data_IF_487632570975
#
_entry.id   IF_487632570975
#
_cell.length_a   1.000
_cell.length_b   1.000
_cell.length_c   1.000
_cell.angle_alpha   90.00
_cell.angle_beta   90.00
_cell.angle_gamma   90.00
#
_symmetry.space_group_name_H-M   'P 1'
#
loop_
_entity.id
_entity.type
_entity.pdbx_description
1 polymer ?
#
# COMPACT_ATOMS: atom_id res chain seq x y z
N UNK A 1 5.40 44.89 42.01
CA UNK A 1 3.70 45.10 42.06
C UNK A 1 3.42 44.31 41.22
N UNK A 2 2.28 43.09 42.17
CA UNK A 2 0.85 42.37 41.13
C UNK A 2 0.39 42.96 40.16
N UNK A 3 -0.17 42.43 39.56
CA UNK A 3 -1.56 42.83 38.83
C UNK A 3 -1.63 41.77 37.97
N UNK A 4 -3.25 41.23 37.96
CA UNK A 4 -3.92 39.75 37.27
C UNK A 4 -4.46 40.47 36.32
N UNK A 5 -5.08 39.64 35.31
CA UNK A 5 -6.30 39.51 34.90
C UNK A 5 -6.31 39.91 33.01
N UNK A 6 -6.99 39.81 32.42
CA UNK A 6 -8.08 38.60 32.25
C UNK A 6 -8.32 37.74 30.81
N UNK A 7 -8.54 36.55 31.31
CA UNK A 7 -9.32 35.94 29.59
C UNK A 7 -10.45 36.34 29.34
N UNK A 8 -11.13 36.24 27.45
CA UNK A 8 -12.01 36.93 27.34
C UNK A 8 -12.02 35.03 26.14
N UNK A 9 -12.68 34.67 26.64
CA UNK A 9 -13.49 33.39 25.77
C UNK A 9 -14.61 33.89 25.51
N UNK A 10 -14.80 34.07 24.17
CA UNK A 10 -15.93 34.65 23.25
C UNK A 10 -16.94 33.52 22.90
N UNK A 11 -18.07 33.10 23.58
CA UNK A 11 -18.44 32.27 23.44
C UNK A 11 -20.05 32.86 22.42
N UNK A 12 -20.03 32.08 21.10
CA UNK A 12 -21.38 32.45 20.21
C UNK A 12 -22.43 31.20 20.15
N UNK A 13 -23.44 31.71 20.93
CA UNK A 13 -24.65 31.05 20.84
C UNK A 13 -25.22 31.12 20.11
N UNK A 14 -26.09 30.10 19.25
CA UNK A 14 -27.18 30.06 18.55
C UNK A 14 -27.93 29.28 18.56
N UNK A 15 -29.26 29.92 19.26
CA UNK A 15 -30.90 29.08 19.38
C UNK A 15 -31.31 29.30 18.48
N UNK A 16 -32.30 28.32 18.27
CA UNK A 16 -33.88 28.39 17.30
C UNK A 16 -33.84 27.01 16.66
N UNK A 17 -34.74 26.24 17.22
CA UNK A 17 -36.30 25.66 16.87
C UNK A 17 -36.65 25.87 15.29
N UNK A 18 -37.37 24.59 15.05
CA UNK A 18 -37.70 23.50 15.16
C UNK A 18 -39.06 23.17 14.15
N UNK A 19 -39.01 21.41 14.38
CA UNK A 19 -39.96 20.81 13.57
C UNK A 19 -40.73 20.96 12.44
N UNK A 20 -40.27 19.67 12.28
CA UNK A 20 -41.72 19.25 11.14
C UNK A 20 -41.31 17.52 11.28
N UNK A 21 -42.21 16.88 11.79
CA UNK A 21 -42.66 15.41 11.98
C UNK A 21 -43.73 15.70 10.60
N UNK A 22 -43.49 13.46 10.10
CA UNK A 22 -44.74 13.33 9.00
C UNK A 22 -44.52 12.10 9.41
N UNK A 23 -45.99 11.81 10.69
CA UNK A 23 -46.49 10.10 10.42
C UNK A 23 -47.46 10.09 9.69
N UNK A 24 -47.08 9.05 8.64
CA UNK A 24 -47.94 8.20 8.05
C UNK A 24 -48.99 7.62 9.12
N UNK A 25 -50.53 8.12 9.24
CA UNK A 25 -51.45 7.00 9.94
C UNK A 25 -52.03 6.07 9.30
N UNK A 26 -52.31 4.88 10.14
CA UNK A 26 -52.72 3.60 9.47
C UNK A 26 -54.95 4.16 9.74
N UNK A 27 -55.37 3.00 8.97
CA UNK A 27 -56.25 2.52 9.15
C UNK A 27 -56.93 2.14 7.83
N UNK A 28 -57.50 0.80 7.74
CA UNK A 28 -58.60 -0.24 7.19
C UNK A 28 -58.73 -0.15 5.11
N UNK A 29 -59.07 -1.62 5.20
CA UNK A 29 -59.90 -2.71 5.94
C UNK A 29 -59.77 -3.93 4.95
N UNK A 30 -59.51 -5.58 5.14
CA UNK A 30 -60.14 -6.58 4.73
C UNK A 30 -59.67 -7.00 3.53
N UNK A 31 -59.39 -8.11 2.92
CA UNK A 31 -59.12 -8.86 1.79
C UNK A 31 -58.24 -10.21 1.75
N UNK A 32 -58.72 -11.48 1.68
CA UNK A 32 -57.75 -12.57 1.54
C UNK A 32 -57.43 -12.86 0.39
N UNK A 33 -55.81 -13.48 0.00
CA UNK A 33 -55.88 -14.66 -0.54
C UNK A 33 -54.58 -14.85 -0.81
N UNK A 34 -53.99 -16.17 -0.84
CA UNK A 34 -52.80 -17.04 -0.53
C UNK A 34 -51.99 -17.13 -1.53
N UNK A 35 -50.89 -17.79 -0.90
CA UNK A 35 -49.36 -18.01 -1.25
C UNK A 35 -48.65 -17.42 -2.36
N UNK A 36 -47.06 -17.37 -2.01
CA UNK A 36 -46.09 -18.21 -2.53
C UNK A 36 -44.96 -18.18 -1.69
N UNK A 37 -44.28 -19.43 -1.17
CA UNK A 37 -43.31 -18.94 -0.21
C UNK A 37 -41.91 -19.05 -1.48
N UNK A 38 -41.36 -18.31 -2.03
CA UNK A 38 -39.81 -18.51 -2.15
C UNK A 38 -39.13 -17.77 -1.93
N UNK A 39 -37.46 -18.73 -1.39
CA UNK A 39 -36.62 -18.72 -1.05
C UNK A 39 -35.93 -17.37 -1.00
N UNK A 40 -35.13 -17.11 0.22
CA UNK A 40 -33.96 -16.72 0.25
C UNK A 40 -32.24 -16.74 -0.42
N UNK A 41 -31.71 -16.32 -1.15
CA UNK A 41 -30.94 -14.75 -0.15
C UNK A 41 -30.91 -13.75 -0.85
N UNK A 42 -30.87 -12.26 0.29
CA UNK A 42 -29.59 -11.72 1.43
C UNK A 42 -28.81 -11.17 0.82
N UNK A 43 -28.29 -10.66 0.51
CA UNK A 43 -27.24 -9.64 0.64
C UNK A 43 -26.28 -9.90 -0.06
N UNK A 44 -25.82 -9.43 -0.83
CA UNK A 44 -24.48 -8.46 -1.08
C UNK A 44 -24.07 -7.77 -0.41
N UNK A 45 -23.69 -8.23 1.28
CA UNK A 45 -22.72 -7.06 2.07
C UNK A 45 -21.65 -7.52 1.17
N UNK A 46 -20.88 -6.88 0.81
CA UNK A 46 -19.35 -6.94 0.70
C UNK A 46 -18.88 -7.24 1.93
N UNK A 47 -18.21 -8.34 2.36
CA UNK A 47 -17.43 -8.27 3.06
C UNK A 47 -16.08 -7.24 3.35
N UNK A 48 -16.32 -6.88 4.90
CA UNK A 48 -15.35 -5.86 4.70
C UNK A 48 -14.04 -5.88 4.68
N UNK A 49 -13.41 -5.15 4.37
CA UNK A 49 -11.94 -4.47 3.57
C UNK A 49 -11.55 -4.29 5.12
N UNK A 50 -12.18 -4.31 6.35
CA UNK A 50 -11.44 -4.45 7.98
C UNK A 50 -10.94 -5.62 8.13
N UNK A 51 -11.41 -6.83 7.37
CA UNK A 51 -11.07 -8.09 8.31
C UNK A 51 -9.55 -8.06 7.64
N UNK A 52 -9.27 -7.78 6.30
CA UNK A 52 -7.76 -7.88 6.13
C UNK A 52 -6.79 -7.18 6.87
N UNK A 53 -6.95 -5.70 7.22
CA UNK A 53 -6.07 -4.83 8.17
C UNK A 53 -6.35 -4.74 9.97
N UNK A 54 -7.02 -5.83 9.98
CA UNK A 54 -7.09 -6.19 11.27
C UNK A 54 -6.74 -7.76 11.71
N UNK A 55 -5.58 -7.97 10.44
CA UNK A 55 -4.94 -9.63 10.71
C UNK A 55 -5.95 -10.56 9.76
N UNK A 56 -6.92 -10.70 9.18
CA UNK A 56 -7.73 -11.74 8.63
C UNK A 56 -7.38 -12.18 7.50
N UNK A 57 -8.24 -13.20 6.45
CA UNK A 57 -7.34 -13.37 5.38
C UNK A 57 -7.54 -12.19 4.15
N UNK A 58 -6.82 -11.93 3.67
CA UNK A 58 -6.70 -10.78 2.58
C UNK A 58 -7.33 -11.38 1.04
N UNK A 59 -7.52 -10.35 0.18
CA UNK A 59 -7.79 -10.88 -1.35
C UNK A 59 -6.78 -9.20 -2.20
N UNK A 60 -6.75 -10.15 -2.94
CA UNK A 60 -6.33 -8.43 -4.24
C UNK A 60 -7.32 -7.55 -3.88
N UNK A 61 -6.70 -6.30 -4.31
CA UNK A 61 -7.83 -5.25 -3.81
C UNK A 61 -8.00 -4.73 -2.11
N UNK A 62 -7.68 -5.62 -1.11
CA UNK A 62 -8.16 -5.34 0.01
C UNK A 62 -7.41 -4.21 1.01
N UNK A 63 -7.70 -3.86 2.10
CA UNK A 63 -6.46 -2.70 2.66
C UNK A 63 -6.26 -3.72 3.79
N UNK A 64 -4.71 -3.54 3.31
CA UNK A 64 -3.73 -4.37 4.34
C UNK A 64 -3.35 -3.36 5.62
N UNK A 65 -2.93 -4.53 6.88
CA UNK A 65 -2.92 -3.92 8.03
C UNK A 65 -1.62 -2.14 8.01
N UNK A 66 -1.00 -2.20 7.03
CA UNK A 66 -0.11 -1.06 6.54
C UNK A 66 -1.32 0.39 6.24
N UNK A 67 -2.70 -0.48 5.66
CA UNK A 67 -3.20 0.72 4.87
C UNK A 67 -2.90 1.02 3.41
N UNK A 68 -2.09 -0.30 2.99
CA UNK A 68 -1.98 0.22 1.79
C UNK A 68 -3.19 -1.21 0.83
N UNK A 69 -3.03 -1.79 -0.05
CA UNK A 69 -3.66 -1.86 -1.06
C UNK A 69 -2.83 -3.62 -1.02
N UNK A 70 -3.67 -4.48 -0.90
CA UNK A 70 -3.09 -5.94 -1.22
C UNK A 70 -2.91 -6.45 -2.17
N UNK A 71 -2.01 -6.84 -3.15
CA UNK A 71 -1.67 -6.64 -4.44
C UNK A 71 -0.68 -8.39 -5.08
N UNK A 72 -0.71 -8.78 -3.70
CA UNK A 72 -0.53 -10.32 -3.61
C UNK A 72 -0.82 -11.28 -2.83
N UNK A 73 -1.21 -12.30 -3.12
CA UNK A 73 -1.72 -13.51 -2.18
C UNK A 73 -0.90 -14.93 -2.52
N UNK A 74 -0.06 -15.33 -1.87
CA UNK A 74 0.78 -16.49 -2.09
C UNK A 74 -0.24 -17.63 -1.70
N UNK A 75 -0.06 -18.59 -2.54
CA UNK A 75 -0.78 -19.97 -2.25
C UNK A 75 -0.09 -20.76 -1.31
N UNK A 76 0.87 -20.13 -1.08
CA UNK A 76 1.89 -21.30 0.40
C UNK A 76 2.69 -20.51 1.00
N UNK A 77 2.81 -19.55 2.61
CA UNK A 77 3.54 -18.74 2.51
C UNK A 77 4.78 -19.26 1.95
N UNK A 78 6.01 -17.17 1.90
CA UNK A 78 6.87 -17.55 1.68
C UNK A 78 8.21 -16.97 2.35
N UNK A 79 9.20 -17.08 2.24
CA UNK A 79 10.37 -16.12 3.02
C UNK A 79 10.67 -14.88 2.91
N UNK A 80 10.68 -14.08 3.48
CA UNK A 80 11.36 -12.52 3.55
C UNK A 80 12.14 -12.49 4.75
N UNK A 81 13.45 -11.46 4.24
CA UNK A 81 13.32 -11.04 6.09
C UNK A 81 12.70 -10.11 6.36
N UNK A 82 12.14 -9.55 6.07
CA UNK A 82 10.74 -8.87 6.46
C UNK A 82 9.93 -9.55 7.59
N UNK A 83 9.34 -8.83 8.45
CA UNK A 83 8.86 -9.36 10.09
C UNK A 83 8.12 -10.45 9.73
N UNK A 84 7.83 -10.47 8.74
CA UNK A 84 6.44 -11.97 8.63
C UNK A 84 7.48 -13.25 8.86
N UNK A 85 8.67 -13.07 8.12
CA UNK A 85 9.88 -13.92 7.90
C UNK A 85 9.26 -15.02 7.04
N UNK A 86 9.48 -16.32 7.66
CA UNK A 86 8.98 -17.48 7.00
C UNK A 86 7.54 -17.90 6.65
N UNK A 87 6.62 -16.87 7.12
CA UNK A 87 5.09 -16.96 7.38
C UNK A 87 4.36 -15.64 6.27
N UNK A 88 5.31 -15.03 5.54
CA UNK A 88 4.87 -13.94 4.80
C UNK A 88 3.87 -14.73 4.23
N UNK A 89 2.46 -14.33 3.60
CA UNK A 89 1.11 -14.37 2.88
C UNK A 89 0.57 -13.31 1.58
N UNK A 90 0.79 -12.45 2.56
CA UNK A 90 0.29 -10.83 1.01
C UNK A 90 1.74 -10.02 1.40
N UNK A 91 1.52 -9.46 0.03
CA UNK A 91 1.92 -8.01 -0.07
C UNK A 91 1.12 -6.95 -0.14
N UNK A 92 1.36 -6.18 0.07
CA UNK A 92 0.45 -4.34 0.23
C UNK A 92 1.36 -3.59 -0.86
N UNK A 93 0.86 -2.63 -1.13
CA UNK A 93 1.38 -1.51 -1.86
C UNK A 93 0.97 -0.51 -1.23
N UNK A 94 2.09 1.06 -0.98
CA UNK A 94 1.06 1.76 -0.47
C UNK A 94 0.47 2.55 -1.79
N UNK A 95 -0.89 3.61 -1.90
CA UNK A 95 -1.85 3.99 -2.44
C UNK A 95 -1.28 5.48 -3.12
N UNK A 96 0.13 5.98 -2.95
CA UNK A 96 0.71 6.51 -3.67
C UNK A 96 2.03 6.32 -3.64
N UNK A 97 2.53 7.22 -5.05
CA UNK A 97 3.95 7.16 -5.32
C UNK A 97 5.00 8.45 -4.44
N UNK A 98 6.01 7.76 -4.02
CA UNK A 98 6.61 8.51 -3.25
C UNK A 98 7.77 9.16 -3.66
N UNK A 99 8.07 9.18 -4.91
CA UNK A 99 8.38 10.09 -5.66
C UNK A 99 9.24 9.39 -7.16
N UNK A 100 9.81 10.57 -8.07
CA UNK A 100 10.26 9.94 -8.71
C UNK A 100 11.79 10.46 -9.06
N UNK A 101 12.19 9.56 -8.54
CA UNK A 101 13.99 9.51 -8.10
C UNK A 101 14.85 8.57 -8.89
N UNK A 102 16.34 9.07 -8.41
CA UNK A 102 17.48 7.78 -9.33
C UNK A 102 17.27 6.86 -7.83
N UNK A 103 17.79 5.88 -8.71
CA UNK A 103 17.63 4.80 -7.91
C UNK A 103 19.08 4.83 -6.59
N UNK A 104 19.94 5.13 -6.51
CA UNK A 104 20.73 5.66 -5.73
C UNK A 104 21.59 7.11 -5.52
N UNK A 105 21.87 7.86 -4.82
CA UNK A 105 22.61 9.03 -5.03
C UNK A 105 23.98 8.73 -4.24
N UNK A 106 25.06 8.55 -5.10
CA UNK A 106 26.28 8.33 -4.43
C UNK A 106 27.20 7.80 -5.49
N UNK A 107 28.13 6.93 -4.82
CA UNK A 107 29.48 6.26 -6.07
C UNK A 107 28.24 4.87 -6.05
N UNK A 108 26.92 4.39 -5.43
CA UNK A 108 26.81 3.17 -5.74
C UNK A 108 25.63 3.14 -6.83
N UNK A 109 25.56 4.48 -7.59
CA UNK A 109 25.40 4.90 -9.00
C UNK A 109 25.65 3.90 -10.13
N UNK A 110 27.27 3.90 -9.64
CA UNK A 110 28.22 2.99 -10.46
C UNK A 110 29.03 2.15 -10.34
N UNK A 111 28.26 1.64 -9.00
CA UNK A 111 29.33 0.45 -7.97
C UNK A 111 28.25 -0.80 -7.73
N UNK A 112 28.69 -1.34 -7.35
CA UNK A 112 27.65 -2.95 -7.52
C UNK A 112 27.49 -2.44 -5.66
N UNK A 113 26.33 -2.75 -4.86
CA UNK A 113 26.00 -2.75 -3.65
C UNK A 113 25.89 -4.38 -3.38
N UNK A 114 26.41 -4.74 -2.78
CA UNK A 114 26.59 -6.33 -2.28
C UNK A 114 24.74 -6.26 -1.43
N UNK A 115 24.32 -7.86 -1.44
CA UNK A 115 23.09 -8.27 -1.39
C UNK A 115 22.17 -7.38 -1.92
N UNK A 116 21.99 -6.99 -3.28
CA UNK A 116 20.82 -6.13 -3.55
C UNK A 116 20.57 -6.71 -4.73
N UNK A 117 20.65 -8.00 -5.42
CA UNK A 117 20.26 -8.50 -6.79
C UNK A 117 19.45 -9.88 -6.61
N UNK A 118 18.46 -9.99 -5.22
CA UNK A 118 17.66 -10.72 -5.42
C UNK A 118 16.43 -10.41 -6.17
N UNK A 119 15.48 -11.07 -6.84
CA UNK A 119 15.22 -10.98 -7.63
C UNK A 119 13.54 -11.87 -7.41
N UNK A 120 13.41 -12.62 -6.44
CA UNK A 120 12.28 -13.52 -5.98
C UNK A 120 11.02 -12.53 -5.33
N UNK A 121 9.80 -13.42 -5.39
CA UNK A 121 9.02 -12.49 -4.36
C UNK A 121 9.76 -12.86 -2.86
N UNK A 122 9.46 -11.95 -2.06
CA UNK A 122 10.47 -12.21 -0.31
C UNK A 122 11.90 -11.40 -0.22
N UNK A 123 12.53 -11.07 -1.51
CA UNK A 123 13.60 -10.66 -1.34
C UNK A 123 14.32 -9.40 -1.22
N UNK A 124 12.72 -8.04 -2.18
CA UNK A 124 12.93 -6.85 -1.71
C UNK A 124 13.08 -6.24 -0.61
N UNK A 125 12.80 -7.32 0.39
CA UNK A 125 13.30 -6.44 2.09
C UNK A 125 14.58 -6.52 1.88
N UNK A 126 15.17 -7.77 2.06
CA UNK A 126 16.91 -7.76 2.29
C UNK A 126 17.48 -6.71 1.02
N UNK A 127 17.07 -6.78 0.15
CA UNK A 127 17.83 -5.52 -1.32
C UNK A 127 17.78 -4.74 -0.99
N UNK A 128 16.35 -3.93 -0.23
CA UNK A 128 16.37 -2.20 0.27
C UNK A 128 17.56 -2.04 1.42
N UNK A 129 17.40 -3.21 2.47
CA UNK A 129 18.40 -2.56 3.27
C UNK A 129 19.42 -2.98 2.73
N UNK A 130 20.19 -3.96 1.83
CA UNK A 130 21.42 -3.70 1.89
C UNK A 130 21.61 -2.32 0.69
N UNK A 131 20.75 -1.77 0.20
CA UNK A 131 21.00 -0.23 -0.52
C UNK A 131 21.21 0.79 0.68
N UNK A 132 20.03 0.28 1.79
CA UNK A 132 20.29 1.86 2.57
C UNK A 132 20.94 1.63 3.63
N UNK A 133 21.78 0.60 4.07
CA UNK A 133 23.13 0.16 4.89
C UNK A 133 24.38 0.50 4.08
N UNK A 134 24.70 1.04 3.03
CA UNK A 134 25.66 1.21 2.30
C UNK A 134 26.19 2.39 2.54
N UNK A 135 27.16 2.74 2.27
CA UNK A 135 27.80 3.85 2.64
C UNK A 135 28.12 4.34 1.17
N UNK A 136 27.09 4.01 0.11
CA UNK A 136 27.37 3.89 -1.52
C UNK A 136 26.56 4.78 -1.66
N UNK A 137 25.16 4.93 -1.16
CA UNK A 137 24.40 5.07 -1.39
C UNK A 137 23.91 6.33 -0.14
N UNK A 138 23.80 7.64 -0.39
CA UNK A 138 23.43 8.77 0.92
C UNK A 138 21.32 9.05 0.19
N UNK A 139 20.98 8.69 -0.37
CA UNK A 139 19.41 8.79 -0.77
C UNK A 139 18.66 7.84 -2.14
N UNK A 140 18.10 8.20 -2.42
CA UNK A 140 17.24 7.50 -3.68
C UNK A 140 16.47 6.47 -3.52
N UNK A 141 15.93 5.50 -4.44
CA UNK A 141 14.68 4.91 -4.21
C UNK A 141 14.21 4.07 -3.14
N UNK A 142 15.47 2.81 -2.58
CA UNK A 142 15.61 2.49 -1.67
C UNK A 142 15.05 3.72 -0.36
N UNK A 143 15.82 4.46 0.30
CA UNK A 143 15.44 5.52 0.87
C UNK A 143 14.54 5.59 1.11
N UNK A 144 13.91 6.11 0.16
CA UNK A 144 12.13 6.43 -0.13
C UNK A 144 11.34 5.85 0.43
N UNK A 145 11.66 4.36 -0.14
CA UNK A 145 10.67 3.46 -0.36
C UNK A 145 10.10 3.11 1.57
N UNK A 146 11.66 3.48 2.25
CA UNK A 146 11.70 2.98 3.65
C UNK A 146 10.96 3.27 4.90
N UNK A 147 10.82 4.95 4.39
CA UNK A 147 10.27 5.90 5.21
C UNK A 147 8.54 6.83 4.69
N UNK A 148 7.66 5.80 3.97
CA UNK A 148 6.49 6.07 3.47
C UNK A 148 5.97 6.80 4.69
N UNK A 149 4.87 7.45 4.66
CA UNK A 149 3.37 8.45 5.23
C UNK A 149 2.26 7.05 5.82
N UNK A 150 2.92 6.94 7.15
CA UNK A 150 2.14 5.53 8.04
C UNK A 150 2.41 5.18 9.13
N UNK A 151 3.68 5.14 9.62
CA UNK A 151 3.76 4.86 10.84
C UNK A 151 4.52 3.59 11.22
N UNK A 152 4.49 2.95 9.80
CA UNK A 152 5.30 1.36 9.99
C UNK A 152 6.78 1.39 9.24
N UNK A 153 7.34 0.86 10.18
CA UNK A 153 8.92 0.61 9.69
C UNK A 153 9.84 -0.41 8.50
N UNK A 154 8.68 -1.24 8.09
CA UNK A 154 9.18 -2.38 7.55
C UNK A 154 8.29 -2.39 5.83
N UNK A 155 7.90 -0.87 5.36
CA UNK A 155 7.95 -1.00 4.00
C UNK A 155 9.89 -1.03 3.23
N UNK A 156 9.45 -1.36 1.73
CA UNK A 156 10.70 -1.17 1.05
C UNK A 156 10.44 -1.23 0.10
N UNK A 157 11.20 -0.70 -1.31
CA UNK A 157 11.19 -0.97 -2.69
C UNK A 157 11.23 -2.67 -3.24
N UNK A 158 10.40 -2.69 -4.19
CA UNK A 158 9.42 -4.24 -3.80
C UNK A 158 11.22 -4.73 -5.51
N UNK A 159 11.24 -5.91 -4.78
CA UNK A 159 12.12 -6.93 -5.86
C UNK A 159 11.64 -6.73 -6.96
N UNK A 160 12.52 -7.59 -8.66
CA UNK A 160 12.15 -7.58 -9.75
C UNK A 160 10.86 -8.48 -9.87
N UNK A 161 10.48 -9.68 -8.98
CA UNK A 161 9.25 -10.31 -8.88
C UNK A 161 8.15 -10.34 -8.17
N UNK A 162 8.73 -9.11 -6.57
CA UNK A 162 7.35 -8.48 -6.26
C UNK A 162 6.93 -7.64 -7.25
N UNK A 163 7.58 -6.40 -8.26
CA UNK A 163 7.31 -5.66 -8.57
C UNK A 163 7.13 -6.32 -10.15
N UNK A 164 6.95 -7.04 -10.93
CA UNK A 164 6.20 -7.95 -11.52
C UNK A 164 4.46 -8.37 -11.10
N UNK A 165 4.59 -9.09 -9.51
CA UNK A 165 3.63 -9.30 -9.40
C UNK A 165 2.41 -8.15 -8.65
N UNK A 166 3.12 -6.98 -8.54
CA UNK A 166 2.27 -5.47 -8.07
C UNK A 166 1.90 -4.93 -10.02
N UNK A 167 2.77 -5.30 -11.09
CA UNK A 167 1.75 -5.28 -12.30
C UNK A 167 1.04 -6.04 -12.86
N UNK A 168 0.80 -7.02 -12.51
CA UNK A 168 -0.01 -8.43 -12.90
C UNK A 168 -1.57 -7.43 -11.95
N UNK A 169 -1.38 -7.17 -10.98
CA UNK A 169 -2.57 -6.46 -10.22
C UNK A 169 -2.42 -5.12 -10.00
N UNK A 170 -2.14 -3.84 -11.20
CA UNK A 170 -1.60 -2.42 -10.96
C UNK A 170 -3.26 -2.03 -10.79
N UNK A 171 -4.37 -2.01 -11.50
CA UNK A 171 -5.38 -1.57 -11.39
C UNK A 171 -5.87 -1.70 -10.10
N UNK A 172 -5.69 -2.56 -8.97
CA UNK A 172 -6.29 -2.68 -7.95
C UNK A 172 -5.55 -1.78 -6.76
N UNK A 173 -4.32 -1.65 -7.34
CA UNK A 173 -3.53 -0.67 -6.35
C UNK A 173 -3.67 0.79 -6.89
N UNK A 174 -4.77 1.50 -7.53
CA UNK A 174 -4.96 2.64 -8.00
C UNK A 174 -3.84 2.89 -9.11
N UNK A 175 -3.73 2.24 -10.20
CA UNK A 175 -3.20 2.16 -11.35
C UNK A 175 -1.40 2.07 -11.02
N UNK A 176 -0.95 2.14 -12.32
CA UNK A 176 0.76 2.44 -12.46
C UNK A 176 0.79 3.00 -13.77
N UNK A 177 1.61 4.61 -13.94
CA UNK A 177 2.03 4.84 -14.95
C UNK A 177 3.81 4.97 -15.53
N UNK A 178 4.00 4.45 -16.26
CA UNK A 178 5.59 4.80 -16.46
C UNK A 178 6.35 3.59 -16.06
N UNK A 179 7.73 4.02 -15.54
CA UNK A 179 8.78 3.19 -15.13
C UNK A 179 8.70 3.14 -13.50
N UNK A 180 8.65 1.92 -13.13
CA UNK A 180 9.37 1.95 -11.43
C UNK A 180 10.38 1.16 -11.31
N UNK A 181 11.25 1.80 -10.41
CA UNK A 181 12.04 1.23 -9.92
C UNK A 181 11.65 0.03 -8.98
N UNK A 182 12.65 -1.06 -9.34
CA UNK A 182 12.59 -1.93 -8.06
C UNK A 182 13.88 -2.54 -7.48
N UNK A 183 13.91 -2.65 -6.37
CA UNK A 183 15.29 -2.89 -5.39
C UNK A 183 16.28 -4.29 -6.04
N UNK A 184 16.27 -4.44 -7.04
CA UNK A 184 17.22 -5.77 -8.10
C UNK A 184 18.13 -4.82 -8.54
N UNK A 185 18.85 -5.03 -8.17
CA UNK A 185 20.37 -4.88 -9.00
C UNK A 185 20.28 -5.62 -9.79
N UNK A 186 20.92 -5.49 -11.12
CA UNK A 186 21.42 -6.24 -12.17
C UNK A 186 22.71 -6.13 -12.72
N UNK A 187 23.25 -5.01 -12.69
CA UNK A 187 25.03 -4.77 -12.29
C UNK A 187 25.39 -3.77 -11.76
N UNK A 188 27.13 -3.45 -11.74
CA UNK A 188 27.26 -2.12 -11.20
C UNK A 188 26.91 -0.48 -11.53
N UNK A 189 26.33 -0.71 -12.77
CA UNK A 189 25.74 0.61 -13.35
C UNK A 189 24.13 0.50 -14.12
N UNK A 190 23.67 -0.44 -13.80
CA UNK A 190 22.25 -0.71 -13.49
C UNK A 190 21.12 -1.50 -12.56
N UNK A 191 19.83 -0.98 -12.34
CA UNK A 191 19.26 -1.45 -11.50
C UNK A 191 17.52 -2.16 -12.60
N UNK A 192 17.04 -3.03 -12.20
CA UNK A 192 15.63 -3.24 -12.73
C UNK A 192 14.69 -2.48 -12.28
N UNK A 193 13.97 -2.04 -13.19
CA UNK A 193 12.72 -1.56 -13.02
C UNK A 193 11.49 -2.10 -14.12
N UNK A 194 10.23 -2.06 -13.85
CA UNK A 194 8.62 -2.76 -14.42
C UNK A 194 8.24 -1.65 -15.17
N UNK A 195 7.32 -1.74 -16.27
CA UNK A 195 6.86 -0.82 -16.83
C UNK A 195 5.32 -1.34 -17.17
N UNK A 196 4.51 0.29 -16.99
CA UNK A 196 3.26 -0.28 -17.97
C UNK A 196 3.16 -1.00 -19.54
N UNK A 197 4.45 -0.61 -20.08
CA UNK A 197 4.47 -0.68 -21.66
C UNK A 197 4.62 -2.25 -22.01
N UNK A 198 5.38 -3.13 -21.22
CA UNK A 198 6.28 -4.52 -20.99
C UNK A 198 5.79 -5.26 -20.08
N UNK A 199 5.24 -5.21 -18.77
CA UNK A 199 5.15 -6.56 -17.95
C UNK A 199 6.17 -7.51 -17.73
N UNK A 200 7.14 -6.69 -17.73
CA UNK A 200 8.72 -7.68 -17.88
C UNK A 200 9.67 -6.78 -17.06
N UNK A 201 10.34 -7.66 -16.52
CA UNK A 201 12.19 -6.63 -15.77
C UNK A 201 12.72 -6.31 -16.86
N UNK A 202 13.03 -4.68 -17.17
CA UNK A 202 13.57 -4.12 -17.78
C UNK A 202 15.15 -3.63 -16.68
N UNK A 203 15.75 -3.17 -17.24
CA UNK A 203 17.35 -3.05 -16.39
C UNK A 203 17.28 -1.44 -17.06
N UNK A 204 18.41 -0.67 -16.84
CA UNK A 204 18.43 1.03 -17.31
C UNK A 204 19.75 1.50 -15.83
N UNK A 205 19.90 2.45 -16.18
CA UNK A 205 21.07 3.20 -15.32
C UNK A 205 20.30 3.22 -14.14
N UNK A 206 21.30 3.23 -12.93
CA UNK A 206 20.75 3.52 -11.79
C UNK A 206 20.53 5.24 -11.19
N UNK A 207 21.16 6.39 -12.41
CA UNK A 207 21.03 7.52 -12.40
C UNK A 207 20.15 7.86 -12.95
N UNK A 208 19.19 7.22 -13.69
CA UNK A 208 17.74 7.60 -13.94
C UNK A 208 16.54 8.13 -12.94
N UNK A 209 15.86 8.86 -13.36
CA UNK A 209 14.86 9.05 -12.31
C UNK A 209 13.28 7.99 -12.90
N UNK A 210 12.81 7.46 -11.90
CA UNK A 210 12.09 6.64 -12.11
C UNK A 210 10.93 6.50 -10.59
N UNK A 211 9.81 6.24 -11.48
CA UNK A 211 8.81 6.09 -9.77
C UNK A 211 8.92 5.56 -8.36
N UNK A 212 8.66 5.50 -7.93
CA UNK A 212 8.82 4.58 -6.36
C UNK A 212 7.33 4.39 -5.41
N UNK A 213 7.33 3.11 -5.95
CA UNK A 213 6.12 2.20 -4.92
C UNK A 213 6.39 1.65 -3.90
N UNK A 214 6.56 2.07 -2.62
CA UNK A 214 7.03 0.76 -1.79
C UNK A 214 5.54 0.14 -1.41
N UNK A 215 6.18 -1.51 -1.43
CA UNK A 215 5.18 -2.26 -0.62
C UNK A 215 5.73 -3.21 0.67
N UNK A 216 5.16 -3.70 1.18
CA UNK A 216 5.33 -4.28 2.83
C UNK A 216 4.61 -5.97 2.40
N UNK A 217 5.40 -6.67 3.51
CA UNK A 217 5.20 -8.05 3.62
C UNK A 217 4.73 -8.44 4.53
N UNK A 218 3.56 -9.56 4.72
CA UNK A 218 3.16 -9.42 6.05
C UNK A 218 2.60 -10.91 6.03
#
# INVERSE_FOLDING_TARGET
MRTRLGLLIVGLALVGVGVAGCSSTTSGTSGAVQDDATTSPSGVTAAPASSCSEGGACAIGDIGPGNGIVFYVASTPFTSAAPCGTSCTYLEAQTSDAGLLPYCVGPGATASIPNSNGTAIGAGFQNTMSITATSECSSGAGFTATAPSGGLQDWYLPSLGEGMALYENYVAVGGLEGTYWTSTQANAKQASYVSDTTNTGLTDPKSLDMNVRAIRAF
#
